data_IF_191402412881
#
_entry.id   IF_191402412881
#
_cell.length_a   1.000
_cell.length_b   1.000
_cell.length_c   1.000
_cell.angle_alpha   90.00
_cell.angle_beta   90.00
_cell.angle_gamma   90.00
#
_symmetry.space_group_name_H-M   'P 1'
#
loop_
_entity.id
_entity.type
_entity.pdbx_description
1 polymer ?
#
# COMPACT_ATOMS: atom_id res chain seq x y z
N UNK A 1 11.41 16.61 16.01
CA UNK A 1 10.71 17.37 14.90
C UNK A 1 10.54 16.89 14.00
N UNK A 2 9.98 15.89 13.31
CA UNK A 2 9.69 15.34 12.01
C UNK A 2 9.18 16.21 11.29
N UNK A 3 9.22 16.96 10.06
CA UNK A 3 9.41 17.47 8.75
C UNK A 3 7.86 16.84 8.36
N UNK A 4 6.51 17.16 8.17
CA UNK A 4 5.64 16.78 7.43
C UNK A 4 6.32 16.79 6.31
N UNK A 5 5.77 15.74 5.30
CA UNK A 5 6.19 15.42 4.11
C UNK A 5 5.17 16.28 3.14
N UNK A 6 6.19 16.94 2.77
CA UNK A 6 5.93 18.68 1.85
C UNK A 6 4.73 17.62 0.34
N UNK A 7 3.80 18.14 0.26
CA UNK A 7 3.06 17.73 -0.97
C UNK A 7 3.25 18.87 -1.84
N UNK A 8 3.32 18.48 -3.34
CA UNK A 8 3.92 19.58 -3.97
C UNK A 8 2.44 20.28 -4.45
N UNK A 9 2.80 21.60 -4.72
CA UNK A 9 1.94 22.65 -5.01
C UNK A 9 0.98 21.96 -6.05
N UNK A 10 1.57 21.47 -6.80
CA UNK A 10 0.70 21.22 -8.27
C UNK A 10 -0.09 19.72 -7.91
N UNK A 11 -0.11 18.64 -6.91
CA UNK A 11 -0.59 17.93 -6.48
C UNK A 11 -1.39 18.07 -6.14
N UNK A 12 -3.15 17.12 -6.94
CA UNK A 12 -4.47 17.10 -6.50
C UNK A 12 -4.43 16.94 -4.86
N UNK A 13 -5.14 17.66 -4.25
CA UNK A 13 -5.60 17.48 -2.55
C UNK A 13 -6.53 15.82 -2.37
N UNK A 14 -5.55 15.67 -1.78
CA UNK A 14 -6.83 14.38 -0.91
C UNK A 14 -7.72 14.66 -0.50
N UNK A 15 -8.78 14.29 -0.70
CA UNK A 15 -10.06 14.46 -0.31
C UNK A 15 -10.22 13.60 1.02
N UNK A 16 -11.35 13.65 2.07
CA UNK A 16 -11.49 13.47 3.29
C UNK A 16 -12.05 11.48 2.96
N UNK A 17 -12.39 11.25 1.85
CA UNK A 17 -12.92 10.04 1.07
C UNK A 17 -11.74 9.08 0.81
N UNK A 18 -10.86 9.88 0.25
CA UNK A 18 -9.81 8.97 -0.36
C UNK A 18 -8.78 9.01 1.06
N UNK A 19 -8.48 10.11 2.00
CA UNK A 19 -7.95 9.86 3.23
C UNK A 19 -8.27 9.15 4.46
N UNK A 20 -9.32 8.68 4.44
CA UNK A 20 -10.23 7.52 5.35
C UNK A 20 -10.44 6.16 4.61
N UNK A 21 -9.98 6.52 3.48
CA UNK A 21 -10.39 5.41 3.04
C UNK A 21 -8.41 4.56 3.22
N UNK A 22 -7.50 5.43 2.50
CA UNK A 22 -5.87 4.85 3.24
C UNK A 22 -5.58 4.67 4.55
N UNK A 23 -6.37 5.33 5.38
CA UNK A 23 -6.58 5.08 6.78
C UNK A 23 -7.02 3.57 6.97
N UNK A 24 -7.73 3.43 6.38
CA UNK A 24 -8.04 1.89 6.47
C UNK A 24 -7.29 0.71 6.22
N UNK A 25 -6.62 1.06 4.92
CA UNK A 25 -5.58 0.16 4.26
C UNK A 25 -4.40 0.25 5.31
N UNK A 26 -4.01 1.10 5.56
CA UNK A 26 -3.08 1.16 6.47
C UNK A 26 -3.28 0.21 8.03
N UNK A 27 -4.71 -0.33 8.15
CA UNK A 27 -4.63 -0.76 9.15
C UNK A 27 -4.97 -2.40 9.06
N UNK A 28 -5.08 -2.64 7.71
CA UNK A 28 -4.69 -4.50 7.25
C UNK A 28 -3.24 -4.55 7.56
N UNK A 29 -3.33 -6.36 7.70
CA UNK A 29 -2.59 -6.96 7.65
C UNK A 29 -1.70 -6.65 5.81
N UNK A 30 -0.51 -7.04 5.76
CA UNK A 30 -0.16 -7.02 4.19
C UNK A 30 -0.65 -8.00 3.55
N UNK A 31 -1.00 -7.30 2.31
CA UNK A 31 -1.75 -8.20 1.29
C UNK A 31 -0.63 -9.61 0.79
N UNK A 32 0.74 -9.54 1.01
CA UNK A 32 1.91 -10.22 0.43
C UNK A 32 1.89 -11.39 1.02
N UNK A 33 2.51 -11.21 2.87
CA UNK A 33 2.45 -12.17 3.73
C UNK A 33 2.13 -11.90 5.04
N UNK A 34 1.08 -11.45 4.60
CA UNK A 34 -0.11 -11.83 5.89
C UNK A 34 0.37 -10.69 7.22
N UNK A 35 1.77 -10.13 7.41
CA UNK A 35 2.78 -9.46 8.52
C UNK A 35 1.26 -8.12 8.84
N UNK A 36 1.43 -8.64 10.39
CA UNK A 36 0.56 -7.54 10.69
C UNK A 36 0.55 -5.97 10.93
N UNK A 37 -0.66 -5.21 11.02
CA UNK A 37 -0.50 -3.74 10.68
C UNK A 37 0.63 -3.66 11.88
N UNK A 38 1.65 -2.18 11.46
CA UNK A 38 0.68 -1.23 10.20
C UNK A 38 1.49 -1.26 9.09
N UNK A 39 0.47 -1.35 8.18
CA UNK A 39 0.67 -1.52 6.22
C UNK A 39 1.30 -0.29 5.87
N UNK A 40 1.94 0.11 4.70
CA UNK A 40 1.85 1.43 3.85
C UNK A 40 0.53 0.75 3.04
N UNK A 41 0.35 2.19 2.39
CA UNK A 41 -0.72 1.79 1.47
C UNK A 41 -0.38 2.48 -0.39
N UNK A 42 1.02 1.26 -0.68
CA UNK A 42 0.79 1.24 -1.67
C UNK A 42 0.38 1.72 -3.01
N UNK A 43 0.47 2.69 -3.77
CA UNK A 43 -0.22 3.63 -5.18
C UNK A 43 0.03 2.43 -5.80
N UNK A 44 -0.66 1.57 -6.65
CA UNK A 44 -0.16 1.05 -7.67
C UNK A 44 -0.18 2.26 -8.92
N UNK A 45 -0.82 3.42 -8.87
CA UNK A 45 -0.88 4.37 -10.20
C UNK A 45 -0.88 5.50 -8.80
N UNK A 46 -0.04 6.64 -8.66
CA UNK A 46 -0.08 7.67 -7.77
C UNK A 46 -1.09 8.64 -8.36
N UNK A 47 -2.09 9.19 -7.45
CA UNK A 47 -3.62 9.69 -7.20
C UNK A 47 -4.47 9.58 -7.40
N UNK A 48 -4.64 7.53 -8.01
CA UNK A 48 -5.53 7.11 -7.66
C UNK A 48 -5.14 6.27 -6.13
N UNK A 49 -5.97 7.12 -5.42
CA UNK A 49 -5.67 6.67 -3.92
C UNK A 49 -6.65 5.57 -3.69
N UNK A 50 -8.11 5.28 -4.07
CA UNK A 50 -9.11 4.40 -3.61
C UNK A 50 -8.58 2.32 -4.10
N UNK A 51 -7.67 2.69 -4.91
CA UNK A 51 -6.28 1.94 -5.70
C UNK A 51 -4.89 1.21 -4.93
N UNK A 52 -4.99 1.79 -3.57
CA UNK A 52 -4.19 1.21 -2.78
C UNK A 52 -3.62 0.19 -2.14
N UNK A 53 -2.70 -1.04 -1.80
CA UNK A 53 -2.62 -2.17 -1.42
C UNK A 53 -2.17 -1.87 0.02
N UNK A 54 -2.06 -2.79 1.02
CA UNK A 54 -2.05 -2.74 2.08
C UNK A 54 -0.49 -3.43 2.05
N UNK A 55 0.51 -3.10 2.14
CA UNK A 55 1.77 -4.09 2.67
C UNK A 55 2.63 -3.69 3.58
N UNK A 56 3.13 -4.47 4.47
CA UNK A 56 4.54 -4.22 5.55
C UNK A 56 5.47 -3.67 4.47
N UNK A 57 6.34 -3.32 5.25
CA UNK A 57 7.62 -1.95 4.65
C UNK A 57 8.39 -3.42 4.32
N UNK A 58 8.46 -4.64 4.56
CA UNK A 58 9.75 -5.19 4.03
C UNK A 58 9.02 -5.58 2.28
N UNK A 59 7.72 -6.06 2.54
CA UNK A 59 7.38 -6.15 1.01
C UNK A 59 6.88 -4.99 0.06
N UNK A 60 6.72 -3.37 0.29
CA UNK A 60 6.86 -2.66 -0.06
C UNK A 60 8.06 -1.81 -0.75
N UNK A 61 9.12 -1.55 0.46
CA UNK A 61 10.33 -1.25 0.18
C UNK A 61 11.35 -2.07 0.27
N UNK A 62 11.69 -2.79 1.05
CA UNK A 62 12.78 -3.81 1.47
C UNK A 62 12.97 -3.96 -0.10
N UNK A 63 14.69 -4.29 0.21
CA UNK A 63 15.40 -4.03 -1.44
C UNK A 63 15.45 -5.40 -1.78
N UNK A 64 15.66 -6.59 -1.19
CA UNK A 64 15.23 -8.06 -1.63
C UNK A 64 13.38 -8.43 -1.92
N UNK A 65 12.97 -8.51 -1.00
CA UNK A 65 11.53 -8.91 -0.49
C UNK A 65 10.87 -7.19 -1.41
N UNK A 66 10.34 -6.53 -1.58
CA UNK A 66 9.74 -5.42 -1.70
C UNK A 66 9.36 -5.23 -3.02
N UNK A 67 7.98 -4.72 -3.47
CA UNK A 67 7.91 -4.14 -4.73
C UNK A 67 8.55 -3.37 -5.79
N UNK A 68 9.43 -2.05 -4.51
CA UNK A 68 10.16 -1.23 -5.00
C UNK A 68 11.98 -1.89 -5.19
N UNK A 69 11.87 -2.92 -4.39
CA UNK A 69 13.34 -3.75 -4.42
C UNK A 69 13.38 -5.12 -5.90
N UNK A 70 13.74 -6.09 -5.27
CA UNK A 70 13.05 -7.30 -6.11
C UNK A 70 12.44 -8.29 -6.24
N UNK A 71 11.36 -7.57 -5.79
CA UNK A 71 10.08 -8.52 -5.78
C UNK A 71 9.90 -10.13 -5.26
N UNK A 72 11.17 -10.07 -4.76
CA UNK A 72 11.23 -12.05 -4.19
C UNK A 72 10.22 -12.27 -3.33
N UNK A 73 9.33 -12.11 -2.71
CA UNK A 73 8.51 -12.23 -2.26
C UNK A 73 7.02 -12.29 -2.66
N UNK A 74 7.07 -11.38 -4.28
CA UNK A 74 5.92 -11.37 -4.77
C UNK A 74 5.85 -12.55 -5.72
N UNK A 75 7.27 -12.78 -6.05
CA UNK A 75 7.58 -13.84 -6.85
C UNK A 75 7.21 -15.41 -6.37
N UNK A 76 7.67 -15.41 -5.52
CA UNK A 76 7.25 -16.80 -4.48
C UNK A 76 5.85 -16.70 -4.06
N UNK A 77 4.80 -15.66 -4.06
CA UNK A 77 3.52 -15.78 -3.46
C UNK A 77 3.04 -15.87 -5.14
N UNK A 78 3.47 -15.30 -5.85
CA UNK A 78 3.02 -15.29 -7.59
C UNK A 78 1.80 -14.27 -7.37
N UNK A 79 2.24 -13.21 -6.91
CA UNK A 79 1.15 -11.91 -6.90
C UNK A 79 1.84 -11.43 -7.50
N UNK A 80 0.90 -10.07 -8.42
CA UNK A 80 1.08 -8.78 -9.00
C UNK A 80 0.38 -7.72 -8.39
N UNK A 81 0.37 -6.63 -8.35
CA UNK A 81 -0.56 -5.52 -7.57
C UNK A 81 -1.79 -5.40 -7.58
N UNK A 82 -2.03 -6.38 -8.87
CA UNK A 82 -3.62 -6.41 -9.01
C UNK A 82 -4.00 -7.86 -8.05
N UNK A 83 -3.66 -8.46 -8.04
CA UNK A 83 -3.66 -9.44 -7.21
C UNK A 83 -3.69 -9.31 -5.86
N UNK A 84 -2.62 -8.25 -5.33
CA UNK A 84 -2.40 -7.91 -4.19
C UNK A 84 -3.71 -6.86 -3.53
N UNK A 85 -4.34 -6.21 -4.14
CA UNK A 85 -5.33 -5.12 -4.70
C UNK A 85 -6.25 -5.79 -4.19
N UNK A 86 -6.98 -6.91 -5.15
CA UNK A 86 -8.13 -8.09 -4.72
C UNK A 86 -7.71 -8.32 -3.25
N UNK A 87 -6.64 -8.59 -2.63
CA UNK A 87 -6.77 -9.29 -1.13
C UNK A 87 -7.06 -7.75 -0.17
N UNK A 88 -6.70 -6.76 -0.45
CA UNK A 88 -6.86 -5.89 -0.12
C UNK A 88 -8.45 -5.17 0.23
N UNK A 89 -8.97 -5.39 -1.17
CA UNK A 89 -10.38 -5.14 -0.98
C UNK A 89 -11.21 -5.92 -0.27
N UNK A 90 -10.68 -7.14 -0.25
CA UNK A 90 -11.55 -8.70 0.38
C UNK A 90 -11.17 -8.11 1.39
N UNK A 91 -10.26 -7.62 2.38
CA UNK A 91 -9.85 -7.70 3.53
C UNK A 91 -11.04 -6.26 3.73
N UNK A 92 -10.95 -5.23 2.99
CA UNK A 92 -12.05 -3.92 3.73
C UNK A 92 -13.60 -4.27 3.20
N UNK A 93 -13.96 -4.91 2.83
CA UNK A 93 -15.29 -5.69 3.23
C UNK A 93 -15.90 -6.81 3.94
N UNK A 94 -14.52 -7.26 4.72
CA UNK A 94 -14.96 -7.95 5.70
C UNK A 94 -14.98 -7.02 6.84
#
# INVERSE_FOLDING_TARGET
MGELPVRTKNAKAITTGESAHLGRVKQLPCSICDAPPPSDAHHIKQGCHFTAVALCKDCHQGSFNGWHGQKRMWSVMKLDEVSALNITLKRLAA
#
